data_IF_855469214164
#
_entry.id   IF_855469214164
#
_cell.length_a   1.000
_cell.length_b   1.000
_cell.length_c   1.000
_cell.angle_alpha   90.00
_cell.angle_beta   90.00
_cell.angle_gamma   90.00
#
_symmetry.space_group_name_H-M   'P 1'
#
loop_
_entity.id
_entity.type
_entity.pdbx_description
1 polymer ?
#
# COMPACT_ATOMS: atom_id res chain seq x y z
N UNK A 1 11.61 51.19 21.03
CA UNK A 1 11.14 51.97 22.45
C UNK A 1 10.38 50.75 22.95
N UNK A 2 10.68 50.79 24.47
CA UNK A 2 9.99 49.75 25.32
C UNK A 2 8.58 49.75 26.50
N UNK A 3 8.55 48.33 27.19
CA UNK A 3 7.63 47.84 28.39
C UNK A 3 7.18 49.83 28.59
N UNK A 4 5.85 49.68 29.43
CA UNK A 4 5.62 49.60 30.68
C UNK A 4 3.98 49.56 30.88
N UNK A 5 4.13 48.12 31.92
CA UNK A 5 2.93 47.98 32.55
C UNK A 5 2.98 48.48 33.66
N UNK A 6 1.85 49.49 34.97
CA UNK A 6 1.44 48.67 36.39
C UNK A 6 0.22 49.82 36.23
N UNK A 7 -0.38 48.92 36.46
CA UNK A 7 -1.24 49.03 37.97
C UNK A 7 -2.21 50.18 37.72
N UNK A 8 -3.40 50.27 38.52
CA UNK A 8 -4.43 50.89 39.70
C UNK A 8 -5.56 49.49 39.90
N UNK A 9 -5.89 50.53 41.22
CA UNK A 9 -6.40 48.52 41.79
C UNK A 9 -7.80 48.96 42.77
N UNK A 10 -8.37 47.83 43.19
CA UNK A 10 -9.49 47.17 43.82
C UNK A 10 -10.04 48.13 44.70
N UNK A 11 -11.66 48.09 44.67
CA UNK A 11 -12.77 48.14 45.26
C UNK A 11 -14.14 47.30 45.46
N UNK A 12 -13.87 47.52 46.77
CA UNK A 12 -15.43 46.49 47.40
C UNK A 12 -16.66 47.00 47.58
N UNK A 13 -17.41 45.93 46.99
CA UNK A 13 -18.98 45.84 46.92
C UNK A 13 -19.10 44.75 47.94
N UNK A 14 -19.60 44.25 49.00
CA UNK A 14 -20.19 43.18 49.87
C UNK A 14 -21.81 43.52 49.51
N UNK A 15 -22.99 42.21 49.53
CA UNK A 15 -23.67 42.49 49.59
C UNK A 15 -24.47 40.95 49.76
N UNK A 16 -25.23 40.68 50.58
CA UNK A 16 -25.45 39.57 51.62
C UNK A 16 -26.36 38.89 51.29
N UNK A 17 -26.65 37.03 51.03
CA UNK A 17 -27.91 36.27 51.17
C UNK A 17 -28.31 35.65 49.48
N UNK A 18 -28.59 34.53 50.10
CA UNK A 18 -29.03 33.70 50.33
C UNK A 18 -28.66 32.14 50.25
N UNK A 19 -29.20 31.19 51.40
CA UNK A 19 -28.87 29.54 51.11
C UNK A 19 -29.74 28.82 50.20
N UNK A 20 -29.68 28.15 48.98
CA UNK A 20 -30.79 27.42 49.41
C UNK A 20 -29.84 25.91 48.75
N UNK A 21 -30.17 25.22 49.72
CA UNK A 21 -29.51 23.54 49.69
C UNK A 21 -30.01 22.54 48.87
N UNK A 22 -29.61 22.66 47.11
CA UNK A 22 -30.12 21.57 46.02
C UNK A 22 -29.41 20.42 46.70
N UNK A 23 -30.16 19.63 47.12
CA UNK A 23 -29.86 18.02 47.34
C UNK A 23 -29.09 16.89 45.85
N UNK A 24 -27.75 16.91 45.70
CA UNK A 24 -27.26 16.23 44.81
C UNK A 24 -26.99 14.88 45.37
N UNK A 25 -27.63 13.80 45.63
CA UNK A 25 -27.25 12.48 45.65
C UNK A 25 -25.72 12.30 44.72
N UNK A 26 -24.67 12.33 44.93
CA UNK A 26 -23.90 12.07 44.79
C UNK A 26 -24.04 10.04 44.82
N UNK A 27 -24.68 9.55 43.49
CA UNK A 27 -24.46 8.02 43.30
C UNK A 27 -22.76 7.61 43.69
N UNK A 28 -22.85 7.40 45.04
CA UNK A 28 -21.30 7.10 44.90
C UNK A 28 -20.58 5.83 44.31
N UNK A 29 -19.92 6.36 43.35
CA UNK A 29 -19.27 4.53 42.80
C UNK A 29 -18.45 3.92 44.20
N UNK A 30 -18.48 2.78 44.14
CA UNK A 30 -18.21 2.18 45.06
C UNK A 30 -16.67 2.91 45.12
N UNK A 31 -16.23 2.26 46.19
CA UNK A 31 -14.84 2.72 47.12
C UNK A 31 -13.81 1.08 46.94
N UNK A 32 -13.66 1.34 45.67
CA UNK A 32 -12.89 -0.33 45.70
C UNK A 32 -11.80 0.29 46.46
N UNK A 33 -11.06 -0.81 47.25
CA UNK A 33 -9.95 -0.31 48.03
C UNK A 33 -8.93 -0.69 47.51
N UNK A 34 -8.00 0.64 47.33
CA UNK A 34 -6.45 0.46 46.67
C UNK A 34 -5.64 -0.70 47.07
N UNK A 35 -5.59 -0.68 47.95
CA UNK A 35 -5.30 -1.93 48.99
C UNK A 35 -5.41 -3.42 48.52
N UNK A 36 -6.76 -3.48 48.37
CA UNK A 36 -7.01 -5.16 47.96
C UNK A 36 -6.47 -5.49 46.21
N UNK A 37 -6.49 -4.53 45.51
CA UNK A 37 -5.87 -4.61 44.30
C UNK A 37 -4.63 -5.06 44.13
N UNK A 38 -3.92 -4.18 44.60
CA UNK A 38 -2.13 -4.38 45.07
C UNK A 38 -1.77 -6.24 45.51
N UNK A 39 -2.84 -6.77 47.00
CA UNK A 39 -2.96 -7.55 47.29
C UNK A 39 -2.80 -8.96 46.60
N UNK A 40 -3.96 -8.41 46.13
CA UNK A 40 -4.32 -9.40 44.71
C UNK A 40 -3.78 -9.52 43.54
N UNK A 41 -2.55 -8.95 43.18
CA UNK A 41 -1.74 -8.59 42.20
C UNK A 41 -0.44 -9.29 42.70
N UNK A 42 0.05 -8.92 43.95
CA UNK A 42 1.27 -9.75 43.96
C UNK A 42 0.78 -10.99 44.41
N UNK A 43 -0.60 -11.50 45.23
CA UNK A 43 -0.51 -12.99 45.69
C UNK A 43 -0.83 -13.96 44.06
N UNK A 44 -1.04 -13.16 43.06
CA UNK A 44 -0.82 -13.91 41.73
C UNK A 44 0.26 -13.88 40.99
N UNK A 45 1.03 -13.29 41.09
CA UNK A 45 2.55 -13.30 41.21
C UNK A 45 3.09 -14.24 41.73
N UNK A 46 3.08 -14.44 43.37
CA UNK A 46 3.68 -15.16 43.74
C UNK A 46 3.85 -16.61 43.35
N UNK A 47 4.49 -17.34 43.41
CA UNK A 47 4.74 -18.47 42.60
C UNK A 47 5.02 -18.51 40.83
N UNK A 48 4.53 -17.57 40.49
CA UNK A 48 4.25 -17.87 39.06
C UNK A 48 5.57 -17.47 38.32
N UNK A 49 5.75 -18.78 37.21
CA UNK A 49 6.80 -18.63 36.19
C UNK A 49 6.26 -18.27 35.00
N UNK A 50 6.41 -17.11 34.72
CA UNK A 50 6.43 -16.91 33.07
C UNK A 50 6.93 -17.69 31.83
N UNK A 51 7.92 -18.20 32.17
CA UNK A 51 8.98 -19.53 31.27
C UNK A 51 7.80 -20.33 30.57
N UNK A 52 6.94 -20.73 31.53
CA UNK A 52 6.18 -22.20 31.55
C UNK A 52 4.57 -21.68 31.10
N UNK A 53 4.00 -22.35 29.78
CA UNK A 53 2.94 -22.24 29.44
C UNK A 53 1.89 -22.43 30.27
N UNK A 54 0.87 -22.43 30.41
CA UNK A 54 -0.50 -22.79 31.26
C UNK A 54 -0.63 -24.56 30.74
N UNK A 55 -0.94 -25.04 31.94
CA UNK A 55 -1.79 -26.40 31.26
C UNK A 55 -0.49 -26.56 30.30
N UNK A 56 0.76 -26.90 30.91
CA UNK A 56 2.37 -27.55 30.01
C UNK A 56 2.05 -29.10 30.58
N UNK A 57 1.95 -30.25 30.10
CA UNK A 57 2.18 -31.66 30.47
C UNK A 57 0.52 -32.14 30.63
N UNK A 58 -0.66 -30.72 30.14
CA UNK A 58 -2.33 -31.51 30.16
C UNK A 58 -2.77 -30.90 29.06
N UNK A 59 -2.93 -29.84 28.64
CA UNK A 59 -3.49 -29.98 27.10
C UNK A 59 -2.84 -28.79 26.50
N UNK A 60 -3.14 -28.68 25.00
CA UNK A 60 -2.87 -27.32 24.15
C UNK A 60 -3.49 -26.11 24.73
N UNK A 61 -2.79 -25.05 24.92
CA UNK A 61 -3.54 -23.51 25.52
C UNK A 61 -4.21 -23.21 23.88
N UNK A 62 -5.98 -22.97 24.00
CA UNK A 62 -6.39 -22.52 23.08
C UNK A 62 -6.24 -20.95 23.22
N UNK A 63 -5.83 -20.47 22.33
CA UNK A 63 -5.60 -18.82 21.61
C UNK A 63 -7.17 -18.39 20.71
N UNK A 64 -7.98 -17.42 21.48
CA UNK A 64 -8.68 -16.90 20.73
C UNK A 64 -8.05 -15.78 20.45
N UNK A 65 -8.09 -15.47 18.77
CA UNK A 65 -7.41 -14.23 18.18
C UNK A 65 -8.61 -13.47 17.85
N UNK A 66 -8.56 -12.19 17.68
CA UNK A 66 -9.23 -10.87 17.32
C UNK A 66 -8.29 -9.73 16.50
N UNK A 67 -8.82 -9.26 15.63
CA UNK A 67 -7.79 -8.47 14.89
C UNK A 67 -9.20 -7.16 14.19
N UNK A 68 -8.49 -6.40 14.67
CA UNK A 68 -9.33 -4.59 14.09
C UNK A 68 -8.44 -4.15 12.65
N UNK A 69 -8.39 -3.98 12.16
CA UNK A 69 -7.93 -2.92 11.08
C UNK A 69 -8.12 -1.65 11.13
N UNK A 70 -7.21 -0.73 11.74
CA UNK A 70 -7.19 1.00 11.52
C UNK A 70 -6.66 1.01 9.72
N UNK A 71 -6.12 0.67 9.27
CA UNK A 71 -5.44 1.14 8.14
C UNK A 71 -5.17 0.22 6.99
N UNK A 72 -5.30 -0.12 6.00
CA UNK A 72 -4.28 -0.73 5.25
C UNK A 72 -3.50 0.49 4.84
N UNK A 73 -2.29 0.00 4.59
CA UNK A 73 -1.13 1.34 3.79
C UNK A 73 -1.11 1.39 2.52
N UNK A 74 -0.12 2.05 2.08
CA UNK A 74 0.16 1.66 0.64
C UNK A 74 0.72 0.45 0.29
N UNK A 75 0.66 -0.06 -0.77
CA UNK A 75 0.94 -1.55 -1.72
C UNK A 75 1.82 -0.88 -1.87
N UNK A 76 3.34 -1.55 -2.25
CA UNK A 76 4.42 -1.56 -2.69
C UNK A 76 4.47 -2.30 -3.96
N UNK A 77 4.46 -2.24 -4.77
CA UNK A 77 4.61 -3.43 -6.14
C UNK A 77 5.92 -3.48 -6.85
N UNK A 78 7.01 -2.63 -6.29
CA UNK A 78 8.03 -3.00 -6.62
C UNK A 78 9.22 -4.41 -5.55
N UNK A 79 8.77 -4.03 -4.12
CA UNK A 79 9.19 -4.47 -3.63
C UNK A 79 8.54 -5.30 -3.03
N UNK A 80 6.85 -6.02 -3.70
CA UNK A 80 6.06 -6.96 -3.11
C UNK A 80 5.70 -6.95 -2.28
N UNK A 81 5.24 -5.77 -1.09
CA UNK A 81 4.81 -6.08 0.12
C UNK A 81 3.67 -4.55 -0.05
N UNK A 82 2.90 -4.95 1.35
CA UNK A 82 1.81 -4.09 1.53
C UNK A 82 2.02 -3.91 3.46
N UNK A 83 1.84 -2.60 3.60
CA UNK A 83 1.94 -1.89 5.50
C UNK A 83 0.45 -1.97 6.10
N UNK A 84 -0.11 -2.72 6.81
CA UNK A 84 -1.12 -2.50 7.34
C UNK A 84 -0.79 -1.96 9.24
N UNK A 85 -1.90 -1.55 9.68
CA UNK A 85 -1.81 -1.15 10.71
C UNK A 85 -2.85 -1.72 11.58
N UNK A 86 -2.76 -2.53 12.65
CA UNK A 86 -3.71 -3.18 13.16
C UNK A 86 -3.63 -3.26 14.94
N UNK A 87 -4.68 -3.02 15.64
CA UNK A 87 -5.10 -3.64 16.93
C UNK A 87 -5.04 -5.21 16.93
N UNK A 88 -4.08 -5.66 17.36
CA UNK A 88 -4.09 -7.46 17.29
C UNK A 88 -4.45 -8.00 19.13
N UNK A 89 -5.63 -8.35 18.93
CA UNK A 89 -5.77 -9.41 20.09
C UNK A 89 -5.72 -10.67 20.68
N UNK A 90 -6.04 -10.94 21.83
CA UNK A 90 -5.74 -12.37 22.24
C UNK A 90 -6.15 -12.77 23.55
N UNK A 91 -7.13 -13.66 23.07
CA UNK A 91 -7.55 -14.41 24.54
C UNK A 91 -7.33 -15.12 25.13
N UNK A 92 -6.65 -15.70 25.83
CA UNK A 92 -6.37 -17.54 26.55
C UNK A 92 -6.83 -17.47 27.99
N UNK A 93 -7.08 -18.82 28.31
CA UNK A 93 -7.36 -19.05 29.69
C UNK A 93 -5.90 -19.63 30.24
N UNK A 94 -5.76 -18.59 31.53
CA UNK A 94 -4.31 -19.44 32.73
C UNK A 94 -4.45 -19.64 34.35
N UNK A 95 -4.75 -20.82 34.22
CA UNK A 95 -5.74 -21.20 35.99
C UNK A 95 -5.25 -20.49 37.43
N UNK A 96 -3.44 -20.23 36.76
CA UNK A 96 -3.32 -20.20 37.87
C UNK A 96 -3.15 -18.34 38.17
N UNK A 97 -3.74 -17.64 37.11
CA UNK A 97 -4.01 -16.30 37.62
C UNK A 97 -5.42 -16.24 38.02
N UNK A 98 -6.39 -17.00 38.44
CA UNK A 98 -7.54 -16.96 39.05
C UNK A 98 -7.50 -16.62 40.58
N UNK A 99 -8.64 -15.55 40.54
CA UNK A 99 -8.81 -14.80 41.68
C UNK A 99 -9.89 -14.87 42.71
N UNK A 100 -10.10 -14.98 43.83
CA UNK A 100 -11.12 -14.71 44.40
C UNK A 100 -11.64 -12.90 44.99
N UNK A 101 -12.22 -12.42 44.41
CA UNK A 101 -12.47 -11.06 44.85
C UNK A 101 -14.33 -10.29 44.38
N UNK A 102 -14.33 -9.24 44.81
CA UNK A 102 -15.42 -8.54 44.35
C UNK A 102 -15.83 -8.46 42.85
N UNK A 103 -14.25 -7.79 42.46
CA UNK A 103 -14.07 -7.72 41.06
C UNK A 103 -13.68 -8.62 40.17
N UNK A 104 -14.65 -8.39 38.74
CA UNK A 104 -14.69 -9.64 38.24
C UNK A 104 -13.36 -9.36 37.24
N UNK A 105 -12.88 -8.23 36.88
CA UNK A 105 -12.00 -7.73 36.43
C UNK A 105 -10.96 -6.50 36.74
N UNK A 106 -9.33 -7.32 36.38
CA UNK A 106 -8.25 -6.33 36.51
C UNK A 106 -8.34 -5.97 35.03
N UNK A 107 -7.96 -4.31 35.16
CA UNK A 107 -7.84 -3.69 33.65
C UNK A 107 -6.77 -3.12 33.97
N UNK A 108 -5.42 -3.59 33.38
CA UNK A 108 -3.94 -3.66 33.91
C UNK A 108 -3.13 -2.92 32.28
N UNK A 109 -2.22 -2.34 32.84
CA UNK A 109 -1.20 -1.32 32.20
C UNK A 109 -0.09 -2.38 31.26
N UNK A 110 0.65 -2.13 30.90
CA UNK A 110 1.75 -2.83 30.01
C UNK A 110 2.93 -3.30 30.92
N UNK A 111 2.95 -2.51 32.07
CA UNK A 111 4.03 -3.13 33.16
C UNK A 111 4.05 -4.57 33.21
N UNK A 112 2.71 -4.86 33.34
CA UNK A 112 2.51 -6.53 34.01
C UNK A 112 3.07 -7.53 32.29
N UNK A 113 2.82 -7.10 31.21
CA UNK A 113 2.90 -7.84 30.71
C UNK A 113 4.57 -8.72 30.39
N UNK A 114 5.34 -8.23 31.04
CA UNK A 114 6.47 -8.38 31.24
C UNK A 114 6.26 -9.82 31.97
N UNK A 115 5.73 -9.76 32.77
CA UNK A 115 5.94 -11.08 34.32
C UNK A 115 4.67 -11.91 34.42
N UNK A 116 3.86 -11.55 33.34
CA UNK A 116 2.90 -12.99 32.85
C UNK A 116 3.69 -13.89 31.82
N UNK A 117 3.05 -15.02 31.42
CA UNK A 117 3.15 -15.62 30.08
C UNK A 117 2.67 -15.05 29.42
N UNK A 118 3.21 -14.75 27.91
CA UNK A 118 2.24 -14.43 27.05
C UNK A 118 2.73 -15.18 25.29
N UNK A 119 2.16 -15.94 24.77
CA UNK A 119 2.27 -16.54 23.45
C UNK A 119 2.85 -15.80 22.47
N UNK A 120 3.69 -16.56 22.03
CA UNK A 120 4.81 -15.94 20.85
C UNK A 120 4.19 -15.89 19.93
N UNK A 121 3.61 -15.20 19.37
CA UNK A 121 2.80 -15.31 18.12
C UNK A 121 3.61 -13.99 17.17
N UNK A 122 4.13 -14.44 16.09
CA UNK A 122 4.74 -13.93 15.55
C UNK A 122 3.89 -13.92 13.94
N UNK A 123 4.57 -13.35 13.14
CA UNK A 123 4.03 -13.06 11.37
C UNK A 123 4.52 -13.58 10.69
N UNK A 124 4.56 -14.50 10.33
CA UNK A 124 5.17 -15.32 9.42
C UNK A 124 5.75 -14.37 8.02
N UNK A 125 5.29 -13.70 7.60
CA UNK A 125 5.12 -13.09 6.11
C UNK A 125 5.86 -11.24 6.34
N UNK A 126 5.55 -10.96 7.47
CA UNK A 126 6.70 -9.98 7.90
C UNK A 126 7.68 -9.51 7.28
N UNK A 127 8.19 -8.82 6.76
CA UNK A 127 9.61 -8.42 6.35
C UNK A 127 10.14 -7.26 7.29
N UNK A 128 8.84 -6.57 8.44
CA UNK A 128 8.98 -5.71 9.47
C UNK A 128 8.18 -5.41 10.13
N UNK A 129 7.93 -5.17 10.98
CA UNK A 129 6.92 -5.80 12.22
C UNK A 129 7.26 -4.56 13.71
N UNK A 130 6.42 -3.60 13.47
CA UNK A 130 6.91 -2.25 14.46
C UNK A 130 5.82 -2.36 15.82
N UNK A 131 6.01 -2.51 16.64
CA UNK A 131 4.65 -2.21 18.06
C UNK A 131 5.26 -0.89 17.91
N UNK A 132 4.20 -0.14 18.73
CA UNK A 132 3.98 1.33 19.15
C UNK A 132 4.41 1.52 20.68
N UNK A 133 4.97 2.45 20.75
CA UNK A 133 5.55 2.92 22.21
C UNK A 133 4.90 4.56 22.54
N UNK A 134 4.54 4.95 21.81
CA UNK A 134 4.30 6.47 22.14
C UNK A 134 3.18 7.02 22.73
N UNK A 135 2.57 7.51 23.67
CA UNK A 135 3.87 7.69 24.56
C UNK A 135 4.46 7.03 25.46
N UNK A 136 3.32 5.73 25.61
CA UNK A 136 3.66 4.46 26.44
C UNK A 136 3.61 3.42 25.30
N UNK A 137 4.21 2.11 26.13
CA UNK A 137 4.06 0.89 25.10
C UNK A 137 2.45 0.69 25.45
N UNK A 138 1.82 0.62 23.59
CA UNK A 138 0.52 0.53 23.17
C UNK A 138 -0.14 -0.82 23.59
N UNK A 139 -0.18 -1.04 24.83
CA UNK A 139 -0.21 -3.38 25.31
C UNK A 139 -1.35 -2.61 26.10
N UNK A 140 -2.68 -3.29 26.05
CA UNK A 140 -3.49 -3.70 27.01
C UNK A 140 -3.54 -5.01 27.75
N UNK A 141 -3.37 -5.46 28.82
CA UNK A 141 -3.61 -6.73 29.80
C UNK A 141 -5.01 -6.52 30.37
N UNK A 142 -5.95 -7.78 30.67
CA UNK A 142 -7.60 -7.58 31.10
C UNK A 142 -7.20 -8.75 31.90
N UNK A 143 -7.25 -9.14 33.29
CA UNK A 143 -7.54 -10.40 33.66
C UNK A 143 -9.17 -10.65 34.41
N UNK A 144 -9.42 -11.50 33.51
CA UNK A 144 -10.88 -11.99 34.67
C UNK A 144 -10.77 -12.81 35.78
N UNK A 145 -11.62 -12.95 36.65
CA UNK A 145 -11.45 -13.74 37.91
C UNK A 145 -11.49 -15.40 37.57
N UNK A 146 -12.16 -15.98 36.11
CA UNK A 146 -12.15 -16.98 36.17
C UNK A 146 -10.59 -17.25 35.36
N UNK A 147 -9.87 -16.88 35.57
CA UNK A 147 -8.52 -16.68 34.68
C UNK A 147 -8.22 -16.77 33.30
N UNK A 148 -9.09 -15.90 32.76
CA UNK A 148 -9.05 -15.51 31.06
C UNK A 148 -8.62 -13.96 31.37
N UNK A 149 -7.31 -14.40 30.31
CA UNK A 149 -6.99 -13.36 29.78
C UNK A 149 -6.96 -12.75 28.28
N UNK A 150 -7.10 -11.09 28.51
CA UNK A 150 -7.34 -10.66 27.03
C UNK A 150 -6.14 -9.97 26.98
N UNK A 151 -4.90 -9.68 26.20
CA UNK A 151 -3.84 -9.43 25.63
C UNK A 151 -4.01 -8.57 24.42
N UNK A 152 -3.99 -6.91 24.18
CA UNK A 152 -3.84 -6.34 22.60
C UNK A 152 -3.07 -5.59 22.54
N UNK A 153 -2.69 -5.94 21.49
CA UNK A 153 -1.45 -4.66 21.19
C UNK A 153 -1.91 -4.06 19.53
N UNK A 154 -0.95 -2.96 19.41
CA UNK A 154 -1.26 -1.77 18.44
C UNK A 154 -0.14 -2.28 17.39
N UNK A 155 -0.07 -2.79 16.40
CA UNK A 155 0.97 -3.35 15.27
C UNK A 155 0.99 -2.20 14.24
N UNK A 156 2.02 -2.26 13.56
CA UNK A 156 1.96 -1.65 11.66
C UNK A 156 3.32 -2.60 11.56
N UNK A 157 2.95 -3.35 10.30
CA UNK A 157 3.76 -4.77 9.54
C UNK A 157 3.45 -4.52 8.58
N UNK A 158 4.80 -4.26 7.82
CA UNK A 158 4.89 -4.64 6.35
C UNK A 158 5.31 -5.89 6.10
N UNK A 159 4.14 -6.55 5.40
CA UNK A 159 4.11 -8.20 5.00
C UNK A 159 4.19 -7.96 3.29
N UNK A 160 4.82 -9.09 3.19
CA UNK A 160 5.40 -9.43 2.09
C UNK A 160 3.72 -10.29 1.32
N UNK A 161 3.55 -9.68 0.03
CA UNK A 161 2.42 -10.08 -0.60
C UNK A 161 3.00 -10.11 -2.25
N UNK A 162 3.17 -11.27 -3.12
CA UNK A 162 3.44 -11.93 -4.40
C UNK A 162 2.36 -11.42 -5.29
N UNK A 163 2.84 -10.03 -5.15
CA UNK A 163 1.48 -10.04 -6.57
C UNK A 163 1.66 -10.30 -8.13
N UNK A 164 0.99 -11.09 -8.34
CA UNK A 164 0.84 -11.66 -9.95
C UNK A 164 0.24 -10.58 -10.68
N UNK A 165 1.48 -9.45 -11.43
CA UNK A 165 1.14 -8.56 -12.37
C UNK A 165 0.82 -8.35 -14.14
N UNK A 166 0.16 -10.04 -14.35
CA UNK A 166 0.15 -10.56 -15.70
C UNK A 166 -1.38 -9.11 -16.54
N UNK A 167 -2.49 -9.04 -15.87
CA UNK A 167 -3.12 -8.39 -16.07
C UNK A 167 -2.97 -7.01 -15.97
N UNK A 168 -1.56 -6.58 -15.41
CA UNK A 168 -1.54 -5.24 -15.53
C UNK A 168 -1.94 -4.08 -16.01
N UNK A 169 -2.85 -3.16 -15.89
CA UNK A 169 -3.62 -3.06 -14.45
C UNK A 169 -5.09 -2.82 -13.89
N UNK A 170 -5.08 -3.99 -14.72
CA UNK A 170 -6.85 -4.46 -14.57
C UNK A 170 -6.47 -6.16 -13.72
N UNK A 171 -5.97 -6.00 -12.59
CA UNK A 171 -5.18 -7.26 -11.69
C UNK A 171 -6.36 -6.97 -10.44
N UNK A 172 -6.36 -7.98 -9.81
CA UNK A 172 -6.45 -8.27 -8.62
C UNK A 172 -5.82 -9.42 -7.81
N UNK A 173 -5.69 -8.95 -6.42
CA UNK A 173 -4.66 -9.88 -5.51
C UNK A 173 -5.23 -9.45 -4.43
N UNK A 174 -4.95 -10.77 -3.73
CA UNK A 174 -5.63 -11.32 -2.88
C UNK A 174 -4.20 -11.69 -1.29
N UNK A 175 -3.84 -10.63 -1.15
CA UNK A 175 -2.88 -10.38 0.33
C UNK A 175 -2.87 -10.90 1.73
N UNK A 176 -2.03 -11.74 1.52
CA UNK A 176 -1.83 -12.97 3.02
C UNK A 176 -1.44 -11.91 3.97
N UNK A 177 -1.83 -12.36 5.14
CA UNK A 177 -1.20 -11.78 6.32
C UNK A 177 -1.64 -13.06 7.27
N UNK A 178 -0.15 -13.49 7.31
CA UNK A 178 -0.40 -15.15 8.25
C UNK A 178 0.44 -15.03 9.42
N UNK A 179 0.31 -15.67 10.78
CA UNK A 179 0.17 -16.11 11.87
C UNK A 179 0.47 -16.94 12.24
N UNK A 180 1.18 -17.15 13.54
CA UNK A 180 1.60 -18.40 14.53
C UNK A 180 2.03 -18.60 15.36
N UNK A 181 2.42 -19.32 16.46
CA UNK A 181 3.23 -19.65 17.44
C UNK A 181 4.82 -19.65 17.10
N UNK A 182 5.84 -19.49 17.46
CA UNK A 182 7.37 -19.63 16.92
C UNK A 182 8.17 -20.12 17.48
N UNK A 183 7.41 -21.03 18.77
CA UNK A 183 8.37 -22.29 19.34
C UNK A 183 7.77 -23.30 19.82
N UNK A 184 6.19 -22.75 19.83
CA UNK A 184 4.71 -23.91 20.21
C UNK A 184 4.12 -24.47 19.12
N UNK A 185 4.37 -25.92 19.09
CA UNK A 185 3.65 -26.96 18.16
C UNK A 185 2.15 -26.99 18.07
N UNK A 186 1.41 -27.56 17.28
CA UNK A 186 -0.21 -27.82 17.66
C UNK A 186 -0.58 -28.30 18.75
N UNK A 187 0.47 -29.68 19.39
CA UNK A 187 0.12 -30.16 20.33
C UNK A 187 0.35 -29.27 21.61
N UNK A 188 0.88 -28.33 21.81
CA UNK A 188 0.89 -26.91 22.74
C UNK A 188 0.31 -25.88 22.55
N UNK A 189 0.23 -24.83 21.68
CA UNK A 189 -0.60 -24.10 21.47
C UNK A 189 -1.93 -24.07 19.85
N UNK A 190 -3.03 -24.26 20.22
CA UNK A 190 -4.02 -24.02 19.07
C UNK A 190 -4.53 -22.42 19.13
N UNK A 191 -4.49 -22.24 17.92
CA UNK A 191 -5.14 -21.03 17.57
C UNK A 191 -6.44 -20.61 16.90
N UNK A 192 -7.45 -20.20 17.31
CA UNK A 192 -8.90 -20.24 16.66
C UNK A 192 -9.38 -19.05 16.63
N UNK A 193 -10.16 -18.36 15.56
CA UNK A 193 -11.02 -17.41 15.38
C UNK A 193 -12.26 -16.81 16.00
N UNK A 194 -12.23 -16.15 16.70
CA UNK A 194 -13.44 -15.52 17.03
C UNK A 194 -14.56 -15.14 16.24
N UNK A 195 -15.68 -15.34 16.94
CA UNK A 195 -16.99 -14.72 15.83
C UNK A 195 -16.85 -13.60 15.24
N UNK A 196 -17.02 -12.61 15.67
CA UNK A 196 -15.87 -11.41 14.67
C UNK A 196 -14.40 -11.41 14.73
N UNK A 197 -13.91 -12.39 13.73
CA UNK A 197 -12.60 -12.69 14.14
C UNK A 197 -11.78 -11.64 13.47
N UNK A 198 -12.24 -10.80 12.28
CA UNK A 198 -11.90 -9.66 11.82
C UNK A 198 -12.20 -8.31 11.99
N UNK A 199 -12.26 -7.74 12.30
CA UNK A 199 -12.84 -5.98 11.99
C UNK A 199 -12.28 -5.16 11.36
N UNK A 200 -13.12 -4.37 10.45
CA UNK A 200 -12.66 -3.00 9.51
C UNK A 200 -12.82 -1.89 9.98
N UNK A 201 -12.12 -0.95 10.17
CA UNK A 201 -12.20 0.59 10.43
C UNK A 201 -13.06 0.89 9.04
N UNK A 202 -13.24 2.45 9.40
CA UNK A 202 -13.18 2.85 8.19
C UNK A 202 -12.62 3.09 6.70
N UNK A 203 -13.12 2.79 5.78
CA UNK A 203 -12.45 2.40 4.91
C UNK A 203 -11.82 3.33 4.35
N UNK A 204 -12.28 4.72 3.96
CA UNK A 204 -11.94 5.90 3.21
C UNK A 204 -10.65 6.67 4.00
N UNK A 205 -10.67 6.38 5.31
CA UNK A 205 -9.40 7.02 5.85
C UNK A 205 -8.20 5.93 5.31
N UNK A 206 -8.24 4.40 4.46
CA UNK A 206 -6.81 3.94 4.31
C UNK A 206 -6.06 4.38 3.09
N UNK A 207 -5.37 4.68 3.38
CA UNK A 207 -3.92 5.26 2.52
C UNK A 207 -3.64 3.79 1.20
N UNK A 208 -4.63 3.61 0.67
CA UNK A 208 -5.20 3.33 -0.71
C UNK A 208 -4.95 3.87 -2.10
N UNK A 209 -3.77 4.29 -2.54
CA UNK A 209 -3.79 5.15 -3.32
C UNK A 209 -4.06 4.88 -4.75
N UNK A 210 -3.15 3.38 -5.41
CA UNK A 210 -3.48 2.65 -6.29
C UNK A 210 -4.61 1.34 -6.09
N UNK A 211 -5.27 1.12 -5.14
CA UNK A 211 -5.98 -0.01 -4.98
C UNK A 211 -7.08 0.25 -4.33
N UNK A 212 -8.27 -0.89 -4.59
CA UNK A 212 -9.28 -0.13 -3.83
C UNK A 212 -9.69 -1.82 -3.05
N UNK A 213 -9.88 -1.86 -1.76
CA UNK A 213 -10.55 -2.88 -1.18
C UNK A 213 -11.85 -3.20 -1.48
N UNK A 214 -11.99 -5.14 -1.78
CA UNK A 214 -12.87 -5.43 -2.27
C UNK A 214 -13.47 -6.25 -1.12
N UNK A 215 -12.57 -7.26 -0.21
CA UNK A 215 -13.34 -8.23 0.23
C UNK A 215 -12.02 -8.59 1.54
N UNK A 216 -12.70 -9.41 1.81
CA UNK A 216 -11.75 -9.90 3.40
C UNK A 216 -12.15 -11.53 3.41
N UNK A 217 -11.43 -12.46 3.81
CA UNK A 217 -11.22 -13.85 3.99
C UNK A 217 -10.20 -14.82 4.89
N UNK A 218 -11.12 -15.14 5.69
CA UNK A 218 -9.84 -15.90 7.01
C UNK A 218 -9.84 -17.56 6.76
N UNK A 219 -8.37 -17.80 6.75
CA UNK A 219 -8.60 -19.26 6.98
C UNK A 219 -7.68 -19.72 8.24
N UNK A 220 -7.65 -21.00 8.29
CA UNK A 220 -6.74 -21.70 9.72
C UNK A 220 -6.45 -23.18 8.78
N UNK A 221 -5.21 -23.34 8.48
CA UNK A 221 -4.17 -24.01 8.31
C UNK A 221 -3.14 -24.79 9.52
N UNK A 222 -2.91 -26.15 9.08
CA UNK A 222 -1.69 -26.75 9.66
C UNK A 222 -0.53 -26.46 8.69
N UNK A 223 0.65 -25.98 8.78
CA UNK A 223 1.86 -26.41 8.07
C UNK A 223 2.97 -26.96 8.83
N UNK A 224 3.32 -27.51 8.04
CA UNK A 224 4.43 -28.56 8.75
C UNK A 224 5.86 -28.37 8.60
N UNK A 225 6.65 -28.17 9.52
CA UNK A 225 8.33 -27.73 9.50
C UNK A 225 8.89 -28.65 9.80
N UNK A 226 10.27 -28.08 10.24
CA UNK A 226 11.21 -29.08 10.64
C UNK A 226 11.14 -29.34 12.37
N UNK A 227 10.17 -27.81 13.14
CA UNK A 227 10.64 -28.24 14.48
C UNK A 227 9.11 -29.19 14.68
N UNK A 228 8.37 -29.04 14.03
CA UNK A 228 6.43 -29.50 14.24
C UNK A 228 5.91 -29.27 13.21
N UNK A 229 4.84 -29.19 13.45
CA UNK A 229 2.90 -29.28 12.59
C UNK A 229 2.67 -27.79 14.14
N UNK A 230 2.14 -26.71 13.61
CA UNK A 230 2.42 -25.55 13.24
C UNK A 230 1.06 -25.18 13.06
N UNK A 231 -0.67 -24.49 13.70
CA UNK A 231 -1.79 -23.91 13.83
C UNK A 231 -1.17 -22.30 12.95
N UNK A 232 -1.45 -22.82 11.57
CA UNK A 232 -1.42 -20.93 10.53
C UNK A 232 -2.60 -20.41 10.87
N UNK A 233 -2.61 -18.96 11.32
CA UNK A 233 -4.10 -18.26 11.08
C UNK A 233 -4.04 -17.24 9.67
N UNK A 234 -4.45 -16.58 9.10
CA UNK A 234 -4.45 -16.25 7.32
C UNK A 234 -5.85 -15.65 7.36
N UNK A 235 -5.33 -14.28 7.30
CA UNK A 235 -6.59 -13.32 6.89
C UNK A 235 -5.97 -12.68 5.14
N UNK A 236 -7.02 -12.81 3.90
CA UNK A 236 -6.69 -12.74 2.78
C UNK A 236 -7.52 -11.41 2.87
N UNK A 237 -6.75 -9.85 2.12
CA UNK A 237 -7.29 -8.78 1.75
C UNK A 237 -7.05 -9.06 0.36
N UNK A 238 -8.93 -8.73 -0.31
CA UNK A 238 -8.95 -8.56 -1.45
C UNK A 238 -8.76 -7.10 -2.25
N UNK A 239 -7.90 -6.65 -3.15
CA UNK A 239 -7.45 -5.25 -3.54
C UNK A 239 -7.32 -5.85 -5.13
N UNK A 240 -8.52 -4.83 -5.22
CA UNK A 240 -8.39 -4.92 -6.87
C UNK A 240 -7.98 -2.98 -6.79
N UNK A 241 -7.53 -2.84 -8.42
CA UNK A 241 -6.86 -1.69 -9.25
C UNK A 241 -7.30 -0.43 -9.57
N UNK A 242 -7.17 0.35 -9.59
CA UNK A 242 -8.02 1.55 -10.05
C UNK A 242 -7.24 1.78 -11.31
N UNK A 243 -8.11 1.75 -12.22
CA UNK A 243 -7.52 1.72 -13.79
C UNK A 243 -7.37 3.24 -14.07
N UNK A 244 -8.53 4.21 -13.51
CA UNK A 244 -8.22 6.00 -14.16
C UNK A 244 -7.31 6.18 -14.16
N UNK A 245 -6.13 6.07 -13.44
CA UNK A 245 -5.04 7.01 -13.97
C UNK A 245 -4.32 6.37 -14.84
N UNK A 246 -3.98 5.36 -15.22
CA UNK A 246 -3.14 4.30 -16.55
C UNK A 246 -4.26 4.44 -17.94
N UNK A 247 -5.46 5.06 -17.80
CA UNK A 247 -6.36 5.59 -18.78
C UNK A 247 -5.86 6.71 -19.29
N UNK A 248 -5.91 7.72 -18.41
CA UNK A 248 -5.50 9.16 -19.24
C UNK A 248 -3.60 9.41 -19.19
N UNK A 249 -2.98 8.54 -18.37
CA UNK A 249 -1.37 8.55 -18.64
C UNK A 249 -0.98 7.98 -19.75
N UNK A 250 -1.56 6.29 -19.96
CA UNK A 250 -0.82 5.60 -21.23
C UNK A 250 -1.75 5.58 -22.33
N UNK A 251 -3.18 4.98 -22.03
CA UNK A 251 -4.05 4.52 -23.08
C UNK A 251 -4.19 5.15 -24.18
N UNK A 252 -4.83 6.56 -23.23
CA UNK A 252 -5.26 7.49 -24.47
C UNK A 252 -3.97 8.13 -24.99
N UNK A 253 -2.85 8.73 -24.25
CA UNK A 253 -1.87 9.10 -25.49
C UNK A 253 -1.51 8.34 -26.19
N UNK A 254 -1.29 7.38 -26.12
CA UNK A 254 -1.05 6.24 -26.77
C UNK A 254 -1.63 5.76 -28.06
N UNK A 255 -2.94 5.67 -27.57
CA UNK A 255 -4.12 5.57 -28.88
C UNK A 255 -3.84 7.17 -29.92
N UNK A 256 -3.91 7.92 -29.64
CA UNK A 256 -3.73 9.41 -30.25
C UNK A 256 -2.40 9.53 -30.67
N UNK A 257 -1.48 8.91 -30.17
CA UNK A 257 -0.07 9.15 -31.58
C UNK A 257 -0.65 8.28 -32.39
N UNK A 258 -1.43 6.97 -31.98
CA UNK A 258 -0.87 6.15 -33.34
C UNK A 258 -2.02 6.87 -34.63
N UNK A 259 -3.21 7.44 -33.97
CA UNK A 259 -4.09 8.14 -34.84
C UNK A 259 -3.16 9.56 -35.56
N UNK A 260 -1.97 9.84 -34.76
CA UNK A 260 -1.90 10.47 -35.44
C UNK A 260 -0.44 10.68 -36.36
N UNK A 261 0.09 9.04 -36.18
CA UNK A 261 0.89 8.53 -37.44
C UNK A 261 -0.07 8.19 -38.77
N UNK A 262 -1.76 8.25 -38.47
CA UNK A 262 -1.79 8.17 -39.71
C UNK A 262 -2.18 9.47 -40.35
N UNK A 263 -2.62 10.07 -39.91
CA UNK A 263 -2.61 12.20 -40.47
C UNK A 263 -1.63 11.84 -41.82
N UNK A 264 -0.31 11.38 -41.02
CA UNK A 264 0.72 10.98 -42.73
C UNK A 264 0.31 10.76 -43.53
N UNK A 265 -0.78 9.91 -43.82
CA UNK A 265 -1.36 9.29 -44.64
C UNK A 265 -2.34 10.25 -45.93
N UNK A 266 -2.71 11.48 -44.99
CA UNK A 266 -3.30 12.66 -45.87
C UNK A 266 -2.29 13.40 -45.77
N UNK A 267 -1.29 13.62 -46.45
CA UNK A 267 -0.33 14.67 -46.54
C UNK A 267 -0.14 14.33 -47.96
N UNK A 268 0.43 15.15 -48.45
CA UNK A 268 0.13 14.83 -50.18
C UNK A 268 2.33 14.17 -50.02
N UNK A 269 2.41 13.41 -51.45
CA UNK A 269 3.36 12.20 -50.99
C UNK A 269 4.48 13.48 -51.40
N UNK A 270 4.35 14.10 -51.85
CA UNK A 270 5.57 15.47 -52.44
C UNK A 270 6.21 15.45 -51.16
N UNK A 271 5.45 16.09 -50.28
CA UNK A 271 5.93 16.48 -48.98
C UNK A 271 6.84 16.10 -47.95
N UNK A 272 7.96 15.73 -48.52
CA UNK A 272 9.31 14.69 -47.91
C UNK A 272 9.45 15.13 -46.66
N UNK A 273 9.51 16.05 -46.23
CA UNK A 273 10.29 16.29 -44.91
C UNK A 273 9.55 16.56 -44.02
N UNK A 274 8.04 16.62 -44.20
CA UNK A 274 6.67 16.57 -43.20
C UNK A 274 6.21 15.50 -43.03
N UNK A 275 6.19 14.92 -44.05
CA UNK A 275 6.42 12.78 -43.27
C UNK A 275 7.09 12.22 -42.59
N UNK A 276 8.73 12.47 -43.36
CA UNK A 276 9.77 11.70 -42.46
C UNK A 276 9.60 12.24 -40.73
N UNK A 277 9.38 13.90 -41.33
CA UNK A 277 9.78 14.47 -39.39
C UNK A 277 8.08 13.40 -38.62
N UNK A 278 6.97 13.38 -38.92
CA UNK A 278 5.53 12.77 -38.56
C UNK A 278 5.96 11.43 -37.80
N UNK A 279 6.50 10.82 -38.45
CA UNK A 279 7.32 9.48 -38.47
C UNK A 279 8.29 9.16 -37.67
N UNK A 280 9.04 10.27 -37.38
CA UNK A 280 10.02 9.97 -35.96
C UNK A 280 9.73 10.45 -35.27
N UNK A 281 9.06 11.65 -35.06
CA UNK A 281 8.83 12.31 -33.98
C UNK A 281 7.22 10.98 -33.19
N UNK A 282 6.87 10.64 -34.13
CA UNK A 282 5.58 9.50 -33.51
C UNK A 282 6.82 8.29 -33.16
N UNK A 283 7.65 7.97 -33.25
CA UNK A 283 8.24 6.73 -32.91
C UNK A 283 8.71 6.93 -31.70
N UNK A 284 9.46 8.33 -31.48
CA UNK A 284 10.39 9.19 -30.15
C UNK A 284 8.95 9.06 -29.04
N UNK A 285 7.91 9.41 -29.81
CA UNK A 285 7.07 9.90 -28.21
C UNK A 285 6.53 8.60 -27.90
N UNK A 286 6.39 7.60 -28.59
CA UNK A 286 6.08 6.36 -27.84
C UNK A 286 7.09 5.57 -27.68
N UNK A 287 8.65 5.97 -27.52
CA UNK A 287 9.62 5.65 -26.75
C UNK A 287 9.57 5.55 -25.50
N UNK A 288 8.94 7.55 -25.70
CA UNK A 288 8.84 7.85 -24.21
C UNK A 288 8.05 7.90 -23.32
N UNK A 289 7.08 7.32 -23.81
CA UNK A 289 5.66 6.61 -23.15
C UNK A 289 6.10 5.29 -22.55
N UNK A 290 6.59 4.55 -23.60
CA UNK A 290 7.12 3.17 -22.98
C UNK A 290 8.14 2.97 -22.20
N UNK A 291 8.79 4.29 -21.86
CA UNK A 291 9.28 4.41 -20.66
C UNK A 291 8.86 5.20 -19.37
N UNK A 292 7.69 5.17 -19.75
CA UNK A 292 6.68 6.27 -18.38
C UNK A 292 6.23 5.05 -17.57
N UNK A 293 5.54 4.07 -18.93
CA UNK A 293 4.89 3.23 -18.57
C UNK A 293 5.33 2.27 -17.24
N UNK A 294 6.60 1.94 -17.50
CA UNK A 294 7.64 0.61 -16.74
C UNK A 294 8.26 1.88 -15.56
N UNK A 295 8.33 2.65 -15.22
CA UNK A 295 8.04 3.69 -13.97
C UNK A 295 7.94 2.63 -12.99
N UNK A 296 6.45 2.62 -12.50
CA UNK A 296 5.77 2.46 -11.36
C UNK A 296 5.99 0.66 -11.20
N UNK A 297 6.53 -0.27 -11.98
CA UNK A 297 6.71 -1.93 -11.91
C UNK A 297 7.46 -2.51 -11.30
N UNK A 298 7.79 -3.18 -11.32
CA UNK A 298 8.84 -4.08 -10.88
C UNK A 298 9.56 -4.40 -12.15
N UNK A 299 10.60 -5.21 -12.25
CA UNK A 299 11.23 -5.68 -13.64
C UNK A 299 10.87 -7.03 -13.68
N UNK A 300 9.71 -7.39 -13.95
CA UNK A 300 8.96 -8.86 -14.09
C UNK A 300 9.67 -9.18 -15.72
N UNK A 301 9.86 -10.60 -15.79
CA UNK A 301 10.48 -10.89 -17.08
C UNK A 301 9.26 -11.49 -17.75
N UNK A 302 7.99 -11.07 -17.88
CA UNK A 302 6.69 -11.39 -18.44
C UNK A 302 6.42 -10.24 -19.34
N UNK A 303 5.68 -10.55 -20.03
CA UNK A 303 4.80 -9.50 -20.64
C UNK A 303 3.62 -9.12 -20.08
N UNK A 304 3.53 -7.67 -19.58
CA UNK A 304 2.20 -7.53 -18.89
C UNK A 304 1.26 -7.12 -19.79
N UNK A 305 -0.26 -6.67 -19.90
CA UNK A 305 -1.30 -6.42 -20.89
C UNK A 305 -1.27 -4.98 -20.84
N UNK A 306 -0.48 -4.42 -20.31
CA UNK A 306 0.39 -2.93 -20.70
C UNK A 306 1.12 -3.24 -21.57
N UNK A 307 2.25 -3.35 -21.38
CA UNK A 307 3.35 -3.45 -22.10
C UNK A 307 2.72 -4.36 -23.99
N UNK A 308 2.27 -5.47 -23.95
CA UNK A 308 1.61 -5.40 -24.94
C UNK A 308 0.45 -4.80 -25.64
N UNK A 309 -0.07 -3.67 -24.97
CA UNK A 309 -0.57 -2.70 -25.73
C UNK A 309 0.18 -1.76 -26.05
N UNK A 310 1.25 -1.30 -25.60
CA UNK A 310 1.99 -0.29 -25.76
C UNK A 310 3.05 -0.66 -26.49
N UNK A 311 3.38 -2.33 -26.68
CA UNK A 311 3.93 -2.72 -27.76
C UNK A 311 3.09 -2.86 -29.72
N UNK A 312 2.26 -3.00 -29.06
CA UNK A 312 1.49 -2.93 -30.77
C UNK A 312 1.06 -1.82 -31.18
N UNK A 313 1.28 -0.68 -30.06
CA UNK A 313 0.46 0.79 -30.57
C UNK A 313 2.49 1.13 -31.64
N UNK A 314 3.18 0.68 -30.52
CA UNK A 314 4.58 0.79 -31.11
C UNK A 314 5.07 0.00 -32.22
N UNK A 315 4.61 -0.95 -32.79
CA UNK A 315 4.50 -2.12 -33.95
C UNK A 315 3.38 -0.87 -34.92
N UNK A 316 2.33 -0.31 -34.43
CA UNK A 316 1.54 0.65 -35.60
C UNK A 316 2.28 1.64 -36.07
N UNK A 317 2.84 2.45 -35.42
CA UNK A 317 3.55 3.67 -35.50
C UNK A 317 4.86 3.49 -36.48
N UNK A 318 5.53 2.49 -36.08
CA UNK A 318 6.34 2.05 -36.83
C UNK A 318 6.65 1.81 -38.06
N UNK A 319 5.11 0.68 -38.77
CA UNK A 319 4.42 0.52 -39.63
C UNK A 319 4.24 1.71 -40.31
N UNK A 320 3.37 3.02 -40.10
CA UNK A 320 3.17 3.55 -40.65
C UNK A 320 4.39 4.26 -41.33
N UNK A 321 5.86 4.21 -40.29
CA UNK A 321 7.09 4.92 -40.95
C UNK A 321 7.63 4.37 -42.29
N UNK A 322 7.57 2.90 -42.02
CA UNK A 322 7.90 1.77 -43.53
C UNK A 322 7.21 2.32 -44.67
N UNK A 323 5.51 2.44 -44.41
CA UNK A 323 4.92 2.50 -45.69
C UNK A 323 5.39 3.45 -46.26
N UNK A 324 5.44 4.80 -45.32
CA UNK A 324 6.05 6.15 -45.91
C UNK A 324 7.52 5.57 -46.94
N UNK A 325 8.43 5.02 -46.45
CA UNK A 325 9.54 4.75 -46.60
C UNK A 325 9.19 3.63 -48.11
N UNK A 326 8.93 2.46 -47.97
CA UNK A 326 8.33 1.99 -49.35
C UNK A 326 7.73 3.08 -50.71
N UNK A 327 6.66 3.45 -50.18
CA UNK A 327 6.45 4.10 -51.06
C UNK A 327 7.27 5.47 -51.83
N UNK A 328 8.33 6.13 -50.84
CA UNK A 328 9.01 7.15 -51.73
C UNK A 328 10.22 6.49 -52.48
N UNK A 329 10.15 5.20 -52.30
CA UNK A 329 11.41 4.56 -52.64
C UNK A 329 10.93 3.95 -54.16
N UNK A 330 9.61 3.53 -54.34
CA UNK A 330 9.19 3.00 -55.34
C UNK A 330 8.47 4.09 -56.02
N UNK A 331 8.12 5.60 -55.95
CA UNK A 331 7.83 6.60 -56.60
C UNK A 331 8.88 7.62 -57.13
N UNK A 332 9.75 7.71 -56.53
CA UNK A 332 10.73 8.43 -56.41
C UNK A 332 11.71 7.99 -57.33
N UNK A 333 12.06 6.67 -56.43
CA UNK A 333 13.62 5.81 -57.39
C UNK A 333 13.21 5.26 -58.55
N UNK A 334 11.72 5.18 -58.92
CA UNK A 334 11.05 4.60 -60.22
C UNK A 334 10.93 5.63 -61.83
N UNK A 335 10.86 7.47 -60.88
CA UNK A 335 10.92 8.71 -62.07
C UNK A 335 12.52 7.85 -62.73
N UNK A 336 12.04 7.84 -64.49
CA UNK A 336 13.21 7.01 -65.20
C UNK A 336 13.59 8.73 -65.39
N UNK A 337 14.39 8.74 -66.03
CA UNK A 337 15.30 9.81 -65.95
C UNK A 337 14.83 10.38 -67.45
N UNK A 338 13.66 10.32 -67.81
CA UNK A 338 12.90 10.72 -69.30
C UNK A 338 13.03 12.67 -68.99
N UNK A 339 13.62 13.28 -68.13
CA UNK A 339 13.85 14.77 -68.45
C UNK A 339 15.41 14.84 -68.56
N UNK A 340 16.38 14.13 -68.82
CA UNK A 340 17.78 14.19 -69.15
C UNK A 340 17.61 14.45 -70.92
N UNK A 341 16.89 13.56 -71.47
CA UNK A 341 16.96 13.31 -73.03
C UNK A 341 16.49 14.44 -74.06
N UNK A 342 15.71 15.33 -73.64
CA UNK A 342 14.97 16.27 -73.86
C UNK A 342 15.97 17.94 -74.39
N UNK A 343 17.57 17.86 -73.55
CA UNK A 343 18.31 18.84 -73.44
C UNK A 343 19.44 18.85 -74.63
N UNK A 344 19.34 17.88 -75.26
CA UNK A 344 20.41 17.38 -76.20
C UNK A 344 20.29 17.67 -77.73
N UNK A 345 19.30 18.12 -78.22
CA UNK A 345 19.20 18.60 -79.24
C UNK A 345 18.70 20.07 -79.71
N UNK A 346 19.41 21.09 -79.68
CA UNK A 346 19.90 21.70 -80.59
C UNK A 346 21.03 22.92 -80.10
N UNK A 347 21.94 22.12 -81.11
CA UNK A 347 23.07 23.18 -81.33
C UNK A 347 22.73 24.42 -82.28
N UNK A 348 23.73 25.50 -82.31
CA UNK A 348 23.47 26.33 -83.47
C UNK A 348 22.97 27.56 -83.66
N UNK A 349 22.96 29.22 -83.21
CA UNK A 349 23.14 29.78 -84.08
C UNK A 349 23.57 31.07 -82.65
N UNK A 350 24.93 31.20 -82.45
CA UNK A 350 25.57 32.43 -83.06
C UNK A 350 24.95 33.76 -82.64
N UNK A 351 25.87 34.56 -82.31
CA UNK A 351 26.03 36.07 -82.49
C UNK A 351 26.31 36.78 -80.80
N UNK A 352 27.45 36.87 -80.36
CA UNK A 352 28.55 38.14 -80.24
C UNK A 352 28.01 39.55 -79.22
N UNK A 353 28.45 39.61 -78.43
CA UNK A 353 29.07 40.94 -78.08
C UNK A 353 28.25 41.69 -76.60
N UNK A 354 28.94 41.98 -75.56
CA UNK A 354 30.03 42.50 -75.21
C UNK A 354 29.65 43.30 -73.60
N UNK A 355 30.52 42.58 -72.84
CA UNK A 355 30.96 43.40 -71.71
C UNK A 355 30.44 44.76 -70.80
N UNK A 356 30.58 44.51 -69.62
CA UNK A 356 30.94 45.49 -68.94
C UNK A 356 30.55 45.12 -67.73
N UNK A 357 31.52 45.15 -66.51
CA UNK A 357 32.03 45.84 -64.67
C UNK A 357 31.17 46.43 -64.91
N UNK A 358 30.50 46.12 -62.75
CA UNK A 358 31.57 47.26 -62.20
C UNK A 358 30.92 46.31 -60.60
N UNK A 359 32.10 46.57 -59.68
CA UNK A 359 32.08 46.06 -58.38
C UNK A 359 31.81 47.21 -57.61
N UNK A 360 31.07 46.72 -56.51
CA UNK A 360 31.47 47.79 -55.26
C UNK A 360 31.39 46.83 -53.82
N UNK A 361 32.31 46.82 -52.90
CA UNK A 361 32.10 46.77 -51.84
C UNK A 361 32.16 47.55 -50.32
N UNK A 362 31.17 47.28 -49.68
CA UNK A 362 31.40 47.28 -48.25
C UNK A 362 30.58 46.85 -47.68
#
# INVERSE_FOLDING_TARGET
MPFFLLSAPCSSLQTDDDDEASNKTWVLTPKVYESDVTHILNSLLDGYDNKLRPDIGVKPTVIHTDMFVNSIGPVNAINMEYTIDIFFAQTWYDRRLKFNSTMKVLRLNSNMVGKIWIPDTFFRNSKKADAHWITTPNRMLRIWNDGRILYTLRLTIDAECQLKLNNFPMDEHSCPLEFSSYGYPREEIVYKWKRSSVEVGDIRSWRLYQFSFVGLRNTSEIVRTVSGDYVVLTVFFDLSRRMGYFTIQTYIPCTLIVVLSWVSFWINKDAVPARTSLGITTVLTMTTLSTIARKSLPKVSYVTAMDLFVSVCFIFVFAALIEYGTLHYFVSNRKPSAKKDKKKKNPLASGCRKWSFLIEIY
#
